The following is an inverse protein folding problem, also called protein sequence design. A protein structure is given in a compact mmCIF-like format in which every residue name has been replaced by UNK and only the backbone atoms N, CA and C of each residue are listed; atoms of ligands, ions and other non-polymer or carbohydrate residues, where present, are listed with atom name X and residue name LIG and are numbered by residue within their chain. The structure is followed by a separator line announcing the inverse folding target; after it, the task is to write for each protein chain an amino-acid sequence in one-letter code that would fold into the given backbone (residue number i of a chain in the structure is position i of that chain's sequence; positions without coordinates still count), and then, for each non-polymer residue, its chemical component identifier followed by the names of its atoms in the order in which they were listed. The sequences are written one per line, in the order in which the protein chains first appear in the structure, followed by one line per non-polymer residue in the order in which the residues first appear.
data_IF_496545748197
#
_entry.id   IF_496545748197
#
_cell.length_a   1.000
_cell.length_b   1.000
_cell.length_c   1.000
_cell.angle_alpha   90.00
_cell.angle_beta   90.00
_cell.angle_gamma   90.00
#
_symmetry.space_group_name_H-M   'P 1'
#
loop_
_entity.id
_entity.type
_entity.pdbx_description
1 polymer ?
#
# COMPACT_ATOMS: atom_id res chain seq x y z
N UNK A 1 16.99 -9.66 -12.73
CA UNK A 1 16.44 -9.87 -11.37
C UNK A 1 15.16 -9.51 -10.71
N UNK A 2 14.10 -9.55 -11.36
CA UNK A 2 12.46 -9.14 -11.18
C UNK A 2 12.01 -10.13 -10.54
N UNK A 3 12.57 -10.23 -9.30
CA UNK A 3 10.91 -11.02 -8.39
C UNK A 3 10.07 -9.80 -8.00
N UNK A 4 10.17 -8.47 -7.82
CA UNK A 4 8.91 -7.76 -7.15
C UNK A 4 7.93 -7.78 -8.13
N UNK A 5 8.12 -7.97 -9.30
CA UNK A 5 6.85 -7.82 -10.56
C UNK A 5 5.78 -8.96 -10.17
N UNK A 6 6.23 -9.87 -10.45
CA UNK A 6 5.64 -11.15 -9.67
C UNK A 6 4.95 -11.27 -8.43
N UNK A 7 5.74 -10.93 -7.50
CA UNK A 7 5.02 -10.51 -6.06
C UNK A 7 3.82 -10.09 -6.19
N UNK A 8 3.80 -8.97 -6.79
CA UNK A 8 2.75 -7.89 -7.01
C UNK A 8 1.76 -8.25 -7.62
N UNK A 9 2.23 -8.70 -8.70
CA UNK A 9 0.85 -9.46 -9.31
C UNK A 9 -0.08 -10.26 -8.94
N UNK A 10 0.24 -11.20 -7.50
CA UNK A 10 -0.72 -12.31 -7.20
C UNK A 10 -1.19 -11.59 -5.96
N UNK A 11 -0.89 -10.41 -5.53
CA UNK A 11 -1.44 -9.53 -4.53
C UNK A 11 -3.02 -9.37 -4.96
N UNK A 12 -3.83 -9.16 -3.87
CA UNK A 12 -5.05 -8.92 -3.57
C UNK A 12 -4.84 -6.55 -4.02
N UNK A 13 -6.02 -6.58 -4.95
CA UNK A 13 -5.91 -4.78 -4.79
C UNK A 13 -5.86 -4.13 -3.70
N UNK A 14 -6.62 -4.66 -2.40
CA UNK A 14 -6.34 -4.31 -0.83
C UNK A 14 -5.13 -4.16 -0.59
N UNK A 15 -4.26 -5.30 -1.14
CA UNK A 15 -2.81 -5.27 -0.33
C UNK A 15 -1.87 -4.34 -1.01
N UNK A 16 -2.13 -4.27 -2.08
CA UNK A 16 -1.54 -3.16 -3.09
C UNK A 16 -1.98 -1.64 -3.01
N UNK A 17 -3.16 -1.39 -2.22
CA UNK A 17 -3.30 -0.35 -1.98
C UNK A 17 -2.89 -0.19 -0.51
N UNK A 18 -2.84 -1.07 0.17
CA UNK A 18 -2.06 -0.97 1.31
C UNK A 18 -0.34 -0.95 2.00
N UNK A 19 0.33 -1.42 0.79
CA UNK A 19 1.92 -1.39 0.86
C UNK A 19 1.60 -0.13 -0.13
N UNK A 20 1.08 0.78 -0.96
CA UNK A 20 1.51 1.51 -1.83
C UNK A 20 1.04 2.58 -0.49
N UNK A 21 -0.09 2.76 0.58
CA UNK A 21 -0.07 3.82 1.01
C UNK A 21 1.18 3.96 2.44
N UNK A 22 1.42 2.35 2.86
CA UNK A 22 2.48 2.68 3.48
C UNK A 22 3.70 2.74 3.42
N UNK A 23 4.20 2.64 1.85
CA UNK A 23 5.68 3.32 1.23
C UNK A 23 5.56 4.79 1.01
N UNK A 24 4.45 5.42 1.41
CA UNK A 24 3.88 6.24 0.27
C UNK A 24 4.10 6.69 -0.46
N UNK A 25 3.87 6.03 -1.22
CA UNK A 25 3.47 5.99 -3.01
C UNK A 25 2.64 6.25 -3.53
N UNK A 26 2.34 7.33 -3.65
CA UNK A 26 1.17 8.12 -4.30
C UNK A 26 1.10 8.08 -6.05
N UNK A 27 2.38 7.58 -6.52
CA UNK A 27 2.09 7.35 -8.16
C UNK A 27 1.83 6.22 -8.14
N UNK A 28 1.87 4.91 -7.57
CA UNK A 28 1.44 3.71 -7.37
C UNK A 28 -0.52 3.89 -7.63
N UNK A 29 -0.29 4.55 -6.24
CA UNK A 29 -2.19 4.44 -6.32
C UNK A 29 -2.55 5.35 -7.43
N UNK A 30 -1.91 6.53 -7.91
CA UNK A 30 -2.90 7.04 -8.87
C UNK A 30 -2.92 5.84 -10.40
N UNK A 31 -1.62 5.20 -10.17
CA UNK A 31 -1.40 4.12 -11.39
C UNK A 31 -2.99 3.16 -11.46
N UNK A 32 -2.98 2.77 -10.38
CA UNK A 32 -3.93 1.65 -9.65
C UNK A 32 -5.55 2.49 -10.15
N UNK A 33 -5.58 3.67 -10.26
CA UNK A 33 -6.83 4.86 -10.49
C UNK A 33 -7.49 5.11 -9.58
N UNK A 34 -6.54 4.96 -8.41
CA UNK A 34 -7.26 5.10 -7.04
C UNK A 34 -6.93 6.53 -6.20
N UNK A 35 -7.35 7.47 -5.43
CA UNK A 35 -6.81 8.25 -4.79
C UNK A 35 -7.19 8.05 -3.04
N UNK A 36 -6.30 8.66 -2.12
CA UNK A 36 -6.03 8.17 -0.96
C UNK A 36 -6.83 7.71 -0.24
N UNK A 37 -8.25 8.85 -0.07
CA UNK A 37 -9.55 8.49 0.26
C UNK A 37 -10.06 7.19 -0.20
N UNK A 38 -10.32 6.94 -1.50
CA UNK A 38 -11.06 5.66 -1.85
C UNK A 38 -9.90 4.32 -1.74
N UNK A 39 -8.60 4.67 -1.27
CA UNK A 39 -7.72 3.27 -1.24
C UNK A 39 -8.23 3.37 0.23
N UNK A 40 -8.06 4.31 1.22
CA UNK A 40 -8.36 4.07 2.86
C UNK A 40 -9.96 3.43 2.44
N UNK A 41 -10.78 3.60 2.25
CA UNK A 41 -12.05 3.41 2.14
C UNK A 41 -11.99 1.74 1.21
N UNK A 42 -10.71 1.37 0.71
CA UNK A 42 -10.75 -0.24 0.29
C UNK A 42 -10.28 -1.28 1.29
N UNK A 43 -9.71 -0.01 2.04
CA UNK A 43 -8.82 -1.07 3.49
C UNK A 43 -9.54 -1.63 4.23
N UNK A 44 -9.57 -2.42 4.70
CA UNK A 44 -10.15 -2.94 6.03
C UNK A 44 -9.62 -2.08 7.58
N UNK A 45 -10.46 -1.75 8.47
CA UNK A 45 -9.87 -1.11 9.82
C UNK A 45 -8.46 -1.33 9.76
N UNK A 46 -8.45 -2.89 9.92
CA UNK A 46 -7.03 -3.46 10.69
C UNK A 46 -5.92 -3.08 9.65
N UNK A 47 -6.31 -3.02 8.33
CA UNK A 47 -4.57 -2.72 7.39
C UNK A 47 -4.88 -0.85 7.63
N UNK A 48 -5.51 -0.12 8.22
CA UNK A 48 -5.88 1.02 8.26
C UNK A 48 -4.51 1.64 9.59
N UNK A 49 -5.01 0.46 10.69
CA UNK A 49 -4.18 0.56 11.77
C UNK A 49 -2.85 -0.01 11.67
N UNK A 50 -2.50 -0.41 10.93
CA UNK A 50 -1.16 -0.57 10.36
C UNK A 50 -0.23 0.09 9.68
N UNK A 51 -0.84 1.30 9.38
CA UNK A 51 -0.06 2.33 8.65
C UNK A 51 0.81 3.45 9.60
N UNK A 52 0.07 3.78 10.74
CA UNK A 52 1.22 4.16 11.63
C UNK A 52 2.52 3.28 12.10
N UNK A 53 2.37 1.98 12.63
CA UNK A 53 3.35 1.29 12.63
C UNK A 53 4.31 1.23 11.48
N UNK A 54 4.12 0.65 10.07
CA UNK A 54 5.08 0.67 8.98
C UNK A 54 5.57 2.30 9.16
N UNK A 55 4.78 3.22 8.93
CA UNK A 55 5.34 4.20 8.97
C UNK A 55 6.65 4.68 10.01
N UNK A 56 6.18 3.86 11.39
CA UNK A 56 7.42 3.91 12.07
C UNK A 56 8.34 3.46 11.89
N UNK A 57 8.44 2.31 11.51
CA UNK A 57 9.61 0.93 10.98
C UNK A 57 10.40 1.82 9.69
N UNK A 58 9.19 2.50 9.03
CA UNK A 58 10.26 2.77 7.92
C UNK A 58 11.11 4.09 8.07
N UNK A 59 11.07 4.84 9.20
CA UNK A 59 12.02 5.89 10.41
C UNK A 59 13.13 5.13 10.69
N UNK A 60 12.97 4.27 11.29
CA UNK A 60 13.86 3.54 12.06
C UNK A 60 14.58 2.79 11.68
N UNK A 61 14.82 2.69 9.82
CA UNK A 61 15.70 1.94 8.66
C UNK A 61 16.72 3.43 8.19
#
# INVERSE_FOLDING_TARGET
MHGGDRAWSVQSTGERLAVALALNRFDWLSAMGYTIPEAIDRLDQEWVALIPVVAKALRDT
#
